data_IF_784125177895
#
_entry.id   IF_784125177895
#
_cell.length_a   1.000
_cell.length_b   1.000
_cell.length_c   1.000
_cell.angle_alpha   90.00
_cell.angle_beta   90.00
_cell.angle_gamma   90.00
#
_symmetry.space_group_name_H-M   'P 1'
#
loop_
_entity.id
_entity.type
_entity.pdbx_description
1 polymer ?
#
# COMPACT_ATOMS: atom_id res chain seq x y z
N UNK A 1 -17.91 -0.71 49.32
CA UNK A 1 -19.31 -1.16 49.57
C UNK A 1 -19.88 -2.32 48.52
N UNK A 2 -20.38 -3.61 48.87
CA UNK A 2 -20.38 -4.47 47.86
C UNK A 2 -21.16 -4.57 46.53
N UNK A 3 -20.55 -4.91 45.70
CA UNK A 3 -21.72 -6.03 44.84
C UNK A 3 -21.03 -6.90 44.12
N UNK A 4 -21.00 -8.00 45.03
CA UNK A 4 -20.87 -9.33 44.43
C UNK A 4 -21.79 -9.61 43.72
N UNK A 5 -21.67 -9.62 42.40
CA UNK A 5 -22.13 -9.99 41.23
C UNK A 5 -22.09 -11.60 40.86
N UNK A 6 -22.68 -12.97 41.03
CA UNK A 6 -22.69 -13.81 41.14
C UNK A 6 -22.11 -14.48 39.59
N UNK A 7 -21.14 -15.09 39.78
CA UNK A 7 -20.41 -16.04 38.97
C UNK A 7 -20.72 -17.38 38.12
N UNK A 8 -22.47 -17.58 39.10
CA UNK A 8 -22.48 -18.88 38.76
C UNK A 8 -23.74 -18.97 37.53
N UNK A 9 -23.78 -18.31 36.68
CA UNK A 9 -24.59 -18.63 35.41
C UNK A 9 -23.57 -19.26 33.95
N UNK A 10 -22.58 -19.85 34.31
CA UNK A 10 -22.59 -20.28 32.83
C UNK A 10 -22.29 -21.64 32.75
N UNK A 11 -23.73 -22.73 33.64
CA UNK A 11 -24.10 -23.58 32.89
C UNK A 11 -24.61 -23.64 31.59
N UNK A 12 -23.83 -23.86 30.43
CA UNK A 12 -24.45 -24.50 28.91
C UNK A 12 -22.92 -24.32 28.00
N UNK A 13 -22.32 -25.31 27.84
CA UNK A 13 -20.96 -25.71 27.22
C UNK A 13 -21.87 -25.85 25.86
N UNK A 14 -21.89 -25.34 24.72
CA UNK A 14 -22.43 -25.74 23.31
C UNK A 14 -21.07 -26.35 22.63
N UNK A 15 -21.51 -27.53 22.13
CA UNK A 15 -21.21 -28.16 21.00
C UNK A 15 -21.51 -27.03 19.61
N UNK A 16 -20.87 -26.93 19.28
CA UNK A 16 -21.49 -26.09 17.86
C UNK A 16 -21.86 -27.06 16.96
N UNK A 17 -22.81 -26.97 16.63
CA UNK A 17 -23.79 -27.74 15.10
C UNK A 17 -24.09 -26.73 14.05
N UNK A 18 -23.53 -26.58 13.47
CA UNK A 18 -24.17 -26.25 12.04
C UNK A 18 -25.53 -26.94 10.95
N UNK A 19 -26.43 -26.39 10.95
CA UNK A 19 -27.14 -26.91 10.21
C UNK A 19 -27.15 -26.16 8.84
N UNK A 20 -27.15 -26.39 7.48
CA UNK A 20 -27.25 -26.13 6.47
C UNK A 20 -28.25 -26.28 5.26
N UNK A 21 -29.17 -25.27 5.17
CA UNK A 21 -30.14 -26.10 4.53
C UNK A 21 -29.53 -25.44 3.19
N UNK A 22 -29.55 -26.58 1.93
CA UNK A 22 -28.96 -26.46 0.87
C UNK A 22 -29.65 -25.81 -0.68
N UNK A 23 -31.12 -24.89 -0.38
CA UNK A 23 -31.55 -24.34 -1.53
C UNK A 23 -31.28 -22.84 -2.28
N UNK A 24 -30.45 -22.45 -1.35
CA UNK A 24 -29.77 -21.18 -2.19
C UNK A 24 -28.07 -20.68 -1.78
N UNK A 25 -27.57 -21.43 -1.79
CA UNK A 25 -26.10 -21.16 -0.88
C UNK A 25 -25.09 -20.93 -1.70
N UNK A 26 -24.41 -20.03 -2.07
CA UNK A 26 -23.57 -20.20 -2.84
C UNK A 26 -21.86 -20.62 -2.51
N UNK A 27 -21.81 -21.15 -1.43
CA UNK A 27 -21.14 -21.40 -0.50
C UNK A 27 -21.33 -22.85 -0.08
N UNK A 28 -21.17 -24.08 -0.64
CA UNK A 28 -21.20 -25.94 -0.83
C UNK A 28 -21.08 -26.02 0.66
N UNK A 29 -21.75 -26.73 1.64
CA UNK A 29 -21.98 -27.48 2.77
C UNK A 29 -20.88 -28.05 3.27
N UNK A 30 -20.15 -28.51 2.34
CA UNK A 30 -19.02 -29.49 2.46
C UNK A 30 -17.90 -28.74 2.89
N UNK A 31 -17.70 -27.23 2.15
CA UNK A 31 -16.73 -26.48 2.09
C UNK A 31 -16.37 -25.86 3.61
N UNK A 32 -17.54 -25.55 4.29
CA UNK A 32 -17.79 -25.08 5.45
C UNK A 32 -17.41 -26.07 6.37
N UNK A 33 -17.67 -27.11 6.38
CA UNK A 33 -17.34 -28.57 7.23
C UNK A 33 -15.98 -28.72 7.25
N UNK A 34 -14.94 -28.32 6.11
CA UNK A 34 -14.04 -28.68 5.64
C UNK A 34 -13.14 -27.68 6.44
N UNK A 35 -13.43 -26.58 6.26
CA UNK A 35 -12.75 -25.14 6.76
C UNK A 35 -12.92 -25.00 8.45
N UNK A 36 -13.80 -25.49 9.30
CA UNK A 36 -13.88 -26.06 10.29
C UNK A 36 -13.04 -26.76 10.54
N UNK A 37 -12.90 -28.32 10.15
CA UNK A 37 -12.55 -29.32 10.53
C UNK A 37 -10.67 -28.69 10.84
N UNK A 38 -10.28 -28.75 9.78
CA UNK A 38 -8.76 -28.11 8.97
C UNK A 38 -8.71 -26.85 10.26
N UNK A 39 -9.72 -25.55 10.46
CA UNK A 39 -9.41 -24.62 11.39
C UNK A 39 -9.05 -25.41 13.00
N UNK A 40 -10.16 -26.21 13.25
CA UNK A 40 -9.50 -26.81 14.83
C UNK A 40 -8.64 -27.50 14.33
N UNK A 41 -8.29 -28.70 13.49
CA UNK A 41 -6.80 -29.04 13.63
C UNK A 41 -5.64 -28.46 13.96
N UNK A 42 -5.01 -27.31 13.06
CA UNK A 42 -4.41 -25.93 12.59
C UNK A 42 -4.46 -25.25 14.23
N UNK A 43 -5.62 -25.09 14.74
CA UNK A 43 -5.73 -24.53 16.09
C UNK A 43 -4.88 -25.59 17.39
N UNK A 44 -5.18 -26.75 17.57
CA UNK A 44 -4.59 -27.65 17.97
C UNK A 44 -3.90 -27.99 17.91
N UNK A 45 -3.04 -28.15 17.08
CA UNK A 45 -1.73 -27.94 16.29
C UNK A 45 -0.82 -27.27 17.04
N UNK A 46 -1.25 -25.75 16.92
CA UNK A 46 -0.62 -24.33 17.57
C UNK A 46 -0.90 -24.53 19.16
N UNK A 47 -1.75 -24.90 19.88
CA UNK A 47 -1.53 -25.11 21.40
C UNK A 47 -0.74 -26.12 21.21
N UNK A 48 -0.92 -27.00 21.04
CA UNK A 48 0.39 -28.36 21.33
C UNK A 48 1.67 -27.75 21.40
N UNK A 49 1.85 -27.32 19.86
CA UNK A 49 3.44 -26.06 19.98
C UNK A 49 3.68 -25.33 20.82
N UNK A 50 2.93 -24.54 21.26
CA UNK A 50 3.40 -23.56 21.83
C UNK A 50 3.76 -24.16 23.50
N UNK A 51 2.25 -24.95 24.02
CA UNK A 51 2.81 -25.84 25.08
C UNK A 51 4.00 -26.60 24.99
N UNK A 52 4.77 -27.13 23.93
CA UNK A 52 6.47 -27.73 23.86
C UNK A 52 7.37 -26.42 23.91
N UNK A 53 7.06 -25.62 23.29
CA UNK A 53 8.06 -24.14 23.39
C UNK A 53 8.08 -23.65 25.03
N UNK A 54 6.99 -23.19 25.86
CA UNK A 54 6.85 -23.00 26.92
C UNK A 54 7.81 -24.04 27.96
N UNK A 55 7.17 -25.64 28.13
CA UNK A 55 8.22 -26.72 28.48
C UNK A 55 9.59 -26.91 27.86
N UNK A 56 9.91 -25.88 26.99
CA UNK A 56 11.58 -25.90 26.34
C UNK A 56 11.94 -24.65 26.75
N UNK A 57 11.49 -23.88 27.57
CA UNK A 57 12.07 -22.77 27.88
C UNK A 57 12.03 -21.71 27.94
N UNK A 58 10.84 -21.91 26.63
CA UNK A 58 10.65 -20.29 25.86
C UNK A 58 9.76 -19.44 26.59
N UNK A 59 10.38 -18.35 27.02
CA UNK A 59 9.41 -16.83 27.70
C UNK A 59 8.29 -16.58 26.94
N UNK A 60 7.42 -16.71 26.70
CA UNK A 60 6.74 -16.29 25.43
C UNK A 60 6.03 -14.76 25.92
N UNK A 61 6.69 -13.91 26.84
CA UNK A 61 6.48 -12.72 27.42
C UNK A 61 7.41 -11.39 26.42
N UNK A 62 8.21 -12.41 25.51
CA UNK A 62 8.79 -11.37 23.94
C UNK A 62 8.24 -11.95 22.87
N UNK A 63 6.89 -12.80 23.50
CA UNK A 63 6.06 -12.63 21.64
C UNK A 63 5.13 -11.79 21.85
N UNK A 64 5.03 -11.65 20.85
CA UNK A 64 4.00 -9.91 20.68
C UNK A 64 2.52 -10.32 21.48
N UNK A 65 2.02 -9.14 21.89
CA UNK A 65 0.47 -8.84 22.95
C UNK A 65 -0.48 -10.00 22.59
N UNK A 66 -0.47 -10.39 20.94
CA UNK A 66 -1.80 -11.17 20.49
C UNK A 66 -1.38 -12.69 20.58
N UNK A 67 -0.29 -12.91 20.27
CA UNK A 67 0.14 -14.30 21.56
C UNK A 67 0.39 -14.59 23.09
N UNK A 68 0.16 -13.35 23.43
CA UNK A 68 0.04 -13.44 24.98
C UNK A 68 -1.48 -13.53 25.71
N UNK A 69 -2.86 -13.05 25.05
CA UNK A 69 -3.62 -13.81 25.21
C UNK A 69 -4.18 -15.47 24.82
N UNK A 70 -3.59 -15.91 24.21
CA UNK A 70 -3.92 -16.97 24.08
C UNK A 70 -2.88 -17.78 25.03
N UNK A 71 -1.88 -17.97 25.63
CA UNK A 71 -1.18 -18.92 26.47
C UNK A 71 -0.63 -18.40 27.96
N UNK A 72 -1.42 -17.66 28.62
CA UNK A 72 -0.93 -17.39 30.05
C UNK A 72 -1.85 -17.93 30.80
N UNK A 73 -0.56 -18.85 31.31
CA UNK A 73 -0.74 -19.98 32.69
C UNK A 73 -1.88 -19.29 33.58
N UNK A 74 -1.86 -18.12 33.32
CA UNK A 74 -3.18 -17.80 34.81
C UNK A 74 -4.45 -17.49 33.95
N UNK A 75 -4.98 -18.26 33.19
CA UNK A 75 -6.13 -18.19 32.45
C UNK A 75 -7.21 -19.11 33.50
N UNK A 76 -8.25 -18.99 33.88
CA UNK A 76 -9.30 -19.95 34.45
C UNK A 76 -9.58 -20.56 33.55
N UNK A 77 -10.06 -21.56 33.65
CA UNK A 77 -10.44 -23.25 32.74
C UNK A 77 -11.30 -22.96 31.87
N UNK A 78 -12.63 -22.15 32.02
CA UNK A 78 -13.59 -22.33 31.33
C UNK A 78 -13.33 -20.97 30.45
N UNK A 79 -12.54 -19.79 30.62
CA UNK A 79 -11.66 -18.97 29.83
C UNK A 79 -10.96 -19.06 28.79
N UNK A 80 -9.97 -20.57 29.36
CA UNK A 80 -9.29 -21.20 28.41
C UNK A 80 -10.09 -22.56 27.17
N UNK A 81 -11.04 -22.50 27.34
CA UNK A 81 -12.13 -23.04 26.53
C UNK A 81 -12.31 -22.27 25.67
N UNK A 82 -12.99 -20.99 26.55
CA UNK A 82 -13.89 -20.20 25.19
C UNK A 82 -12.65 -19.76 24.38
N UNK A 83 -11.21 -19.70 24.76
CA UNK A 83 -10.12 -19.29 23.91
C UNK A 83 -9.54 -19.71 22.97
N UNK A 84 -10.11 -21.34 23.20
CA UNK A 84 -9.23 -22.17 22.17
C UNK A 84 -10.65 -22.48 21.07
N UNK A 85 -12.22 -22.45 21.45
CA UNK A 85 -13.15 -22.70 20.72
C UNK A 85 -13.32 -21.16 19.63
N UNK A 86 -12.92 -20.03 20.51
CA UNK A 86 -12.31 -18.63 19.59
C UNK A 86 -11.49 -18.87 18.19
N UNK A 87 -10.57 -19.27 19.00
CA UNK A 87 -9.11 -19.78 18.22
C UNK A 87 -9.76 -20.80 16.99
N UNK A 88 -10.20 -21.57 17.36
CA UNK A 88 -10.80 -22.74 16.30
C UNK A 88 -11.68 -21.97 15.21
N UNK A 89 -12.52 -20.94 15.65
CA UNK A 89 -13.52 -20.07 14.57
C UNK A 89 -12.71 -19.07 13.68
N UNK A 90 -11.80 -18.39 14.25
CA UNK A 90 -11.08 -17.76 13.71
C UNK A 90 -9.99 -18.29 12.62
N UNK A 91 -9.65 -19.35 12.85
CA UNK A 91 -8.54 -20.42 12.01
C UNK A 91 -9.47 -20.18 10.63
N UNK A 92 -10.72 -20.86 11.20
CA UNK A 92 -11.72 -21.86 10.61
C UNK A 92 -12.02 -20.81 9.04
N UNK A 93 -12.71 -19.64 9.63
CA UNK A 93 -12.86 -18.37 8.95
C UNK A 93 -11.79 -17.63 8.18
N UNK A 94 -10.54 -17.87 8.14
CA UNK A 94 -9.46 -17.49 7.76
C UNK A 94 -9.56 -18.77 6.51
N UNK A 95 -9.42 -19.72 6.68
CA UNK A 95 -9.38 -20.74 5.78
C UNK A 95 -10.63 -20.75 4.62
N UNK A 96 -11.18 -20.53 4.98
CA UNK A 96 -12.92 -19.94 4.80
C UNK A 96 -12.94 -18.99 3.35
N UNK A 97 -12.19 -18.01 4.07
CA UNK A 97 -12.19 -16.29 3.34
C UNK A 97 -10.67 -17.05 2.46
N UNK A 98 -9.72 -17.70 2.54
CA UNK A 98 -8.55 -17.97 1.37
C UNK A 98 -9.37 -18.82 -0.29
N UNK A 99 -10.00 -19.88 0.73
CA UNK A 99 -11.00 -20.73 -0.24
C UNK A 99 -12.04 -19.94 -0.83
N UNK A 100 -12.32 -19.51 -0.88
CA UNK A 100 -13.62 -18.44 -1.22
C UNK A 100 -12.48 -17.10 -2.48
N UNK A 101 -11.60 -16.31 -1.54
CA UNK A 101 -10.76 -15.60 -2.69
C UNK A 101 -9.93 -16.40 -3.36
N UNK A 102 -9.78 -17.67 -3.37
CA UNK A 102 -9.29 -18.38 -4.70
C UNK A 102 -10.35 -19.13 -5.83
N UNK A 103 -11.55 -19.03 -5.41
CA UNK A 103 -12.60 -19.72 -6.04
C UNK A 103 -13.46 -18.93 -6.75
N UNK A 104 -13.99 -18.00 -6.43
CA UNK A 104 -14.88 -17.00 -6.19
C UNK A 104 -14.36 -15.39 -6.36
N UNK A 105 -15.22 -14.99 -6.55
CA UNK A 105 -14.80 -13.26 -7.06
C UNK A 105 -14.88 -12.00 -5.26
N UNK A 106 -15.04 -12.89 -4.78
CA UNK A 106 -14.72 -12.51 -2.83
C UNK A 106 -13.39 -12.02 -3.06
N UNK A 107 -12.84 -11.06 -2.52
CA UNK A 107 -11.59 -10.49 -1.80
C UNK A 107 -11.40 -10.29 -0.52
N UNK A 108 -10.33 -10.39 0.25
CA UNK A 108 -10.27 -10.73 1.72
C UNK A 108 -11.17 -9.51 2.29
N UNK A 109 -10.75 -8.13 2.09
CA UNK A 109 -11.71 -6.80 2.18
C UNK A 109 -12.87 -7.00 2.08
N UNK A 110 -13.75 -7.60 0.98
CA UNK A 110 -14.96 -7.70 1.10
C UNK A 110 -16.06 -9.15 1.32
N UNK A 111 -14.84 -9.79 2.05
CA UNK A 111 -15.48 -10.94 2.47
C UNK A 111 -16.75 -11.36 3.75
N UNK A 112 -16.14 -10.42 4.77
CA UNK A 112 -17.02 -10.05 5.48
C UNK A 112 -18.25 -9.52 5.25
N UNK A 113 -18.45 -8.80 4.02
CA UNK A 113 -19.76 -8.33 3.49
C UNK A 113 -20.20 -9.42 2.84
N UNK A 114 -19.60 -10.22 2.17
CA UNK A 114 -20.29 -11.37 1.65
C UNK A 114 -20.57 -12.45 2.22
N UNK A 115 -20.13 -12.79 4.00
CA UNK A 115 -20.81 -13.46 4.67
C UNK A 115 -21.94 -13.40 4.87
N UNK A 116 -22.11 -11.78 5.50
CA UNK A 116 -23.37 -10.96 5.86
C UNK A 116 -24.11 -11.09 4.71
N UNK A 117 -23.94 -11.51 3.84
CA UNK A 117 -25.07 -11.60 2.49
C UNK A 117 -25.51 -12.81 2.26
N UNK A 118 -24.59 -13.92 3.10
CA UNK A 118 -24.89 -15.18 2.85
C UNK A 118 -26.00 -15.48 3.83
N UNK A 119 -26.81 -16.95 3.59
CA UNK A 119 -27.70 -17.46 4.84
C UNK A 119 -27.08 -18.20 5.53
N UNK A 120 -25.31 -18.06 6.03
CA UNK A 120 -25.06 -18.50 7.30
C UNK A 120 -25.25 -18.10 8.43
N UNK A 121 -26.70 -18.48 9.19
CA UNK A 121 -27.16 -18.24 10.41
C UNK A 121 -26.46 -19.51 11.79
N UNK A 122 -25.88 -18.70 12.24
CA UNK A 122 -25.22 -19.47 13.56
C UNK A 122 -26.76 -19.81 14.60
N UNK A 123 -26.89 -21.35 14.69
CA UNK A 123 -27.70 -21.26 15.51
C UNK A 123 -27.45 -20.76 16.89
N UNK A 124 -28.29 -20.08 18.11
CA UNK A 124 -27.85 -19.80 19.90
C UNK A 124 -27.30 -18.60 19.66
N UNK A 125 -27.36 -17.41 19.57
CA UNK A 125 -26.36 -16.31 20.11
C UNK A 125 -26.28 -16.28 21.88
N UNK A 126 -25.39 -16.85 22.41
CA UNK A 126 -25.26 -16.63 23.72
C UNK A 126 -24.25 -15.69 23.86
N UNK A 127 -23.56 -14.98 23.01
CA UNK A 127 -23.08 -13.50 23.01
C UNK A 127 -23.63 -12.42 23.39
N UNK A 128 -24.53 -12.08 23.93
CA UNK A 128 -25.24 -10.73 24.05
C UNK A 128 -23.78 -9.43 23.82
N UNK A 129 -24.70 -8.64 22.71
CA UNK A 129 -23.50 -7.86 22.36
C UNK A 129 -23.02 -6.81 23.92
N UNK A 130 -22.25 -6.67 24.12
CA UNK A 130 -21.58 -5.93 25.39
C UNK A 130 -20.81 -4.69 25.03
N UNK A 131 -22.56 -3.65 24.31
CA UNK A 131 -21.94 -2.35 24.43
C UNK A 131 -21.50 -1.26 25.78
N UNK A 132 -20.15 -1.40 24.97
CA UNK A 132 -19.27 -0.15 26.07
C UNK A 132 -19.01 1.03 25.22
N UNK A 133 -19.90 1.76 25.79
CA UNK A 133 -20.02 3.11 25.77
C UNK A 133 -18.84 3.64 26.37
N UNK A 134 -17.81 3.96 25.80
CA UNK A 134 -16.97 5.07 25.89
C UNK A 134 -17.21 6.64 26.07
N UNK A 135 -17.69 7.16 26.31
CA UNK A 135 -18.15 8.67 26.69
C UNK A 135 -17.16 9.76 26.56
N UNK A 136 -16.45 8.95 26.22
CA UNK A 136 -14.77 10.10 26.00
C UNK A 136 -13.99 9.60 24.37
N UNK A 137 -14.36 8.77 23.26
CA UNK A 137 -13.50 8.25 22.16
C UNK A 137 -14.15 8.72 21.08
N UNK A 138 -15.07 10.02 21.34
CA UNK A 138 -15.15 10.71 20.10
C UNK A 138 -13.98 11.64 19.83
N UNK A 139 -13.57 11.73 20.52
CA UNK A 139 -11.96 12.62 20.45
C UNK A 139 -10.88 12.65 19.50
N UNK A 140 -11.10 11.45 19.37
CA UNK A 140 -9.47 10.44 19.14
C UNK A 140 -9.51 9.64 17.84
N UNK A 141 -10.72 10.02 17.08
CA UNK A 141 -10.97 9.38 15.93
C UNK A 141 -11.32 10.53 14.62
N UNK A 142 -10.75 10.54 14.36
CA UNK A 142 -10.91 11.65 12.76
C UNK A 142 -11.24 9.91 12.29
N UNK A 143 -11.94 10.45 11.00
CA UNK A 143 -12.82 9.11 9.58
C UNK A 143 -11.61 8.95 8.83
N UNK A 144 -10.45 9.10 9.02
CA UNK A 144 -8.88 8.86 7.97
C UNK A 144 -8.11 8.04 9.06
N UNK A 145 -8.11 6.57 8.66
CA UNK A 145 -6.80 5.47 8.84
C UNK A 145 -6.48 5.37 10.40
N UNK A 146 -5.56 4.81 10.64
CA UNK A 146 -4.77 4.52 12.01
C UNK A 146 -3.65 5.84 12.68
N UNK A 147 -4.18 5.90 13.13
CA UNK A 147 -3.14 7.11 14.01
C UNK A 147 -2.70 6.71 15.26
N UNK A 148 -1.14 7.23 15.33
CA UNK A 148 -0.39 6.55 16.44
C UNK A 148 0.11 8.23 16.97
N UNK A 149 0.09 9.16 16.49
CA UNK A 149 0.22 10.23 17.13
C UNK A 149 -1.59 10.89 18.03
N UNK A 150 -0.82 11.59 19.33
CA UNK A 150 -2.05 12.40 19.99
C UNK A 150 -2.41 13.82 19.34
N UNK A 151 -3.16 13.83 19.29
CA UNK A 151 -3.78 15.19 17.80
C UNK A 151 -3.47 15.29 16.78
N UNK A 152 -2.68 16.46 16.56
CA UNK A 152 -1.88 16.37 15.40
C UNK A 152 -0.21 16.31 15.32
N UNK A 153 0.00 15.59 15.96
CA UNK A 153 1.77 14.86 16.53
C UNK A 153 2.23 15.47 17.51
N UNK A 154 1.44 16.04 18.80
CA UNK A 154 1.31 16.74 20.59
C UNK A 154 2.81 15.81 21.19
N UNK A 155 1.97 14.59 20.91
CA UNK A 155 2.52 13.26 21.64
C UNK A 155 2.49 12.04 20.79
N UNK A 156 2.93 10.88 21.11
CA UNK A 156 2.88 9.65 20.95
C UNK A 156 1.68 9.94 21.56
N UNK A 157 0.58 8.70 20.79
CA UNK A 157 -0.33 8.05 21.80
C UNK A 157 -0.61 6.70 22.87
N UNK A 158 -1.09 7.06 23.88
CA UNK A 158 -0.54 6.02 25.19
C UNK A 158 -0.99 4.65 24.32
N UNK A 159 -0.18 3.55 25.05
CA UNK A 159 0.05 2.02 24.91
C UNK A 159 -1.36 1.35 24.63
N UNK A 160 -2.13 1.70 25.38
CA UNK A 160 -3.55 1.19 25.48
C UNK A 160 -4.30 1.18 24.44
N UNK A 161 -4.46 3.24 23.85
CA UNK A 161 -4.95 3.47 22.57
C UNK A 161 -3.92 3.20 21.75
N UNK A 162 -3.07 2.67 21.07
CA UNK A 162 -2.11 3.01 20.16
C UNK A 162 -2.95 1.41 19.59
N UNK A 163 -2.60 1.49 17.94
CA UNK A 163 -2.95 0.34 17.47
C UNK A 163 -1.84 -0.93 17.25
N UNK A 164 -1.89 -1.98 16.80
CA UNK A 164 -0.88 -2.18 17.18
C UNK A 164 0.54 -2.60 15.72
N UNK A 165 -0.78 -1.98 15.07
CA UNK A 165 0.23 -1.39 13.48
C UNK A 165 1.04 -0.13 13.83
N UNK A 166 0.92 0.46 14.50
CA UNK A 166 1.74 2.17 15.24
C UNK A 166 3.22 2.01 14.88
N UNK A 167 3.83 1.97 14.10
CA UNK A 167 5.38 1.93 14.58
C UNK A 167 5.63 3.95 14.77
N UNK A 168 4.89 4.87 15.55
CA UNK A 168 5.52 6.39 15.35
C UNK A 168 7.23 7.09 15.30
N UNK A 169 6.93 7.62 14.72
CA UNK A 169 8.56 8.48 14.53
C UNK A 169 8.72 9.86 15.62
N UNK A 170 9.16 9.25 17.12
CA UNK A 170 9.43 10.25 17.88
C UNK A 170 10.40 11.21 17.57
N UNK A 171 9.62 12.74 17.62
CA UNK A 171 10.19 14.13 16.98
C UNK A 171 11.03 14.64 18.97
N UNK A 172 12.33 15.04 18.78
CA UNK A 172 12.93 15.48 20.04
C UNK A 172 12.50 16.39 20.40
N UNK A 173 12.66 16.76 22.04
CA UNK A 173 12.08 18.37 22.20
C UNK A 173 13.00 19.86 21.80
N UNK A 174 14.12 18.96 21.23
CA UNK A 174 14.99 20.10 21.03
C UNK A 174 15.65 20.30 19.24
N UNK A 175 14.78 19.21 18.29
CA UNK A 175 14.31 19.31 17.26
C UNK A 175 14.41 20.67 16.32
N UNK A 176 15.25 21.30 15.06
CA UNK A 176 15.44 22.54 14.77
C UNK A 176 13.94 22.96 14.01
N UNK A 177 13.51 22.38 13.73
CA UNK A 177 12.07 22.37 12.86
C UNK A 177 11.05 22.66 13.72
N UNK A 178 11.02 21.65 14.08
CA UNK A 178 9.29 20.65 14.55
C UNK A 178 9.12 21.39 16.43
N UNK A 179 10.51 21.86 16.82
CA UNK A 179 9.98 22.42 18.39
C UNK A 179 9.41 23.42 18.07
N UNK A 180 9.33 24.56 16.76
CA UNK A 180 8.64 25.50 16.90
C UNK A 180 7.25 25.47 16.86
N UNK A 181 6.51 24.51 16.26
CA UNK A 181 5.27 23.96 16.26
C UNK A 181 4.64 22.95 17.28
N UNK A 182 5.61 23.00 18.44
CA UNK A 182 5.39 21.82 19.48
C UNK A 182 4.55 20.02 19.10
N UNK A 183 5.47 19.93 18.01
CA UNK A 183 5.63 18.78 17.59
C UNK A 183 6.30 17.51 18.23
N UNK A 184 5.94 16.20 18.61
CA UNK A 184 6.46 15.40 19.35
C UNK A 184 6.40 14.27 18.53
N UNK A 185 5.64 13.77 17.56
CA UNK A 185 5.12 12.44 17.04
C UNK A 185 5.25 12.75 15.50
N UNK A 186 5.41 12.25 14.62
CA UNK A 186 5.09 12.03 12.94
C UNK A 186 4.32 10.40 13.17
N UNK A 187 2.99 10.84 12.55
CA UNK A 187 2.56 9.49 12.34
C UNK A 187 2.96 8.28 11.18
N UNK A 188 3.06 7.74 11.60
CA UNK A 188 3.53 6.24 10.82
C UNK A 188 3.03 5.25 11.10
N UNK A 189 2.42 4.22 10.05
CA UNK A 189 1.70 2.87 10.84
C UNK A 189 2.52 2.12 9.57
N UNK A 190 2.63 0.83 9.52
CA UNK A 190 3.61 -0.40 9.40
C UNK A 190 2.96 -0.75 8.14
N UNK A 191 3.50 -1.17 7.30
CA UNK A 191 3.33 -1.72 6.22
C UNK A 191 2.42 -2.85 5.86
N UNK A 192 1.06 -3.07 5.10
CA UNK A 192 0.47 -4.48 4.82
C UNK A 192 1.36 -5.63 5.11
N UNK A 193 1.14 -6.87 5.73
CA UNK A 193 2.27 -8.19 5.12
C UNK A 193 1.58 -9.17 4.17
N UNK A 194 1.96 -8.99 3.17
CA UNK A 194 2.19 -10.50 2.25
C UNK A 194 2.12 -11.86 2.63
N UNK A 195 1.60 -13.07 2.40
CA UNK A 195 1.57 -14.35 2.78
C UNK A 195 2.81 -14.55 1.37
N UNK A 196 3.68 -16.04 1.82
CA UNK A 196 4.72 -16.69 1.03
C UNK A 196 3.48 -17.11 0.14
N UNK A 197 3.98 -17.58 -1.05
CA UNK A 197 3.60 -18.32 -2.13
C UNK A 197 3.40 -19.66 -2.00
N UNK A 198 3.85 -20.17 -1.21
CA UNK A 198 4.12 -21.62 -0.82
C UNK A 198 2.94 -21.66 0.95
N UNK A 199 2.17 -20.49 1.15
CA UNK A 199 1.93 -20.48 2.40
C UNK A 199 2.86 -20.89 3.69
N UNK A 200 3.58 -21.34 3.81
CA UNK A 200 4.94 -21.48 4.75
C UNK A 200 4.55 -20.15 5.92
N UNK A 201 4.60 -20.91 7.19
CA UNK A 201 4.73 -19.90 8.13
C UNK A 201 6.54 -19.31 7.82
N UNK A 202 6.86 -18.23 7.95
CA UNK A 202 8.06 -17.35 8.10
C UNK A 202 8.12 -15.64 8.75
N UNK A 203 9.30 -15.23 7.92
CA UNK A 203 8.95 -13.45 8.20
C UNK A 203 7.91 -12.87 7.75
N UNK A 204 7.92 -11.90 7.86
CA UNK A 204 6.75 -11.06 7.50
C UNK A 204 7.46 -10.51 5.92
N UNK A 205 6.64 -10.37 5.22
CA UNK A 205 7.06 -9.69 3.80
C UNK A 205 6.18 -9.10 2.86
N UNK A 206 6.73 -7.98 2.30
CA UNK A 206 5.59 -6.91 1.40
C UNK A 206 5.60 -7.41 0.22
N UNK A 207 4.81 -6.76 -0.91
CA UNK A 207 4.93 -7.21 -1.70
C UNK A 207 4.51 -6.19 -3.04
N UNK A 208 4.47 -5.75 -3.89
CA UNK A 208 4.44 -4.61 -4.69
C UNK A 208 4.16 -5.50 -6.14
N UNK A 209 3.79 -4.69 -7.39
CA UNK A 209 3.89 -5.24 -8.66
C UNK A 209 5.16 -4.90 -8.81
N UNK A 210 5.91 -5.99 -9.76
CA UNK A 210 7.56 -5.96 -10.28
C UNK A 210 7.84 -5.63 -11.41
N UNK A 211 6.92 -6.09 -12.74
CA UNK A 211 7.15 -5.35 -13.91
C UNK A 211 7.23 -4.08 -14.00
N UNK A 212 8.05 -3.70 -14.96
CA UNK A 212 8.23 -2.68 -16.27
C UNK A 212 6.82 -2.45 -16.94
N UNK A 213 5.82 -2.40 -16.14
CA UNK A 213 4.22 -2.52 -17.11
C UNK A 213 3.26 -1.52 -17.58
N UNK A 214 3.54 -0.23 -17.09
CA UNK A 214 2.27 1.26 -17.14
C UNK A 214 1.56 0.64 -16.19
N UNK A 215 1.65 0.06 -14.78
CA UNK A 215 0.88 -0.12 -13.87
C UNK A 215 0.45 0.71 -13.08
N UNK A 216 1.61 2.28 -13.18
CA UNK A 216 0.98 3.58 -12.71
C UNK A 216 0.16 3.85 -13.58
N UNK A 217 -0.42 3.95 -14.81
CA UNK A 217 -1.23 4.58 -15.56
C UNK A 217 -2.01 3.40 -16.04
N UNK A 218 -2.39 2.10 -15.95
CA UNK A 218 -3.12 1.29 -16.40
C UNK A 218 -3.77 0.22 -15.19
N UNK A 219 -3.91 1.12 -13.76
CA UNK A 219 -3.43 0.21 -12.66
C UNK A 219 -3.13 -1.40 -12.49
N UNK A 220 -2.97 -1.27 -11.37
CA UNK A 220 -2.67 -2.96 -11.05
C UNK A 220 -3.20 -3.94 -10.47
N UNK A 221 -4.81 -3.41 -10.88
CA UNK A 221 -6.02 -4.70 -10.89
C UNK A 221 -7.00 -4.45 -11.59
N UNK A 222 -7.55 -5.63 -12.23
CA UNK A 222 -8.69 -5.62 -13.31
C UNK A 222 -9.82 -4.23 -13.41
N UNK A 223 -10.23 -4.29 -12.10
CA UNK A 223 -11.35 -3.30 -11.71
C UNK A 223 -11.03 -1.79 -11.68
N UNK A 224 -9.52 -1.57 -11.42
CA UNK A 224 -9.38 -0.09 -11.75
C UNK A 224 -8.66 -0.17 -13.41
N UNK A 225 -8.11 -1.05 -13.40
CA UNK A 225 -7.98 -0.76 -14.98
C UNK A 225 -9.47 -0.64 -16.32
N UNK A 226 -10.54 -1.29 -15.69
CA UNK A 226 -11.84 -0.95 -16.11
C UNK A 226 -12.22 0.02 -15.53
N UNK A 227 -11.89 0.87 -14.39
CA UNK A 227 -12.71 2.32 -14.09
C UNK A 227 -11.62 3.18 -15.15
N UNK A 228 -10.66 3.36 -15.26
CA UNK A 228 -9.47 4.30 -16.00
C UNK A 228 -9.61 3.93 -17.70
N UNK A 229 -10.71 3.49 -18.21
CA UNK A 229 -10.65 3.35 -19.63
C UNK A 229 -11.96 3.91 -20.15
N UNK A 230 -12.07 4.37 -20.90
CA UNK A 230 -13.11 5.25 -21.94
C UNK A 230 -13.75 4.34 -22.54
N UNK A 231 -13.81 3.18 -22.85
CA UNK A 231 -13.85 2.11 -23.42
C UNK A 231 -14.82 2.25 -24.83
N UNK A 232 -14.15 3.28 -25.64
CA UNK A 232 -14.42 3.66 -26.64
C UNK A 232 -12.60 4.07 -27.62
N UNK A 233 -12.85 3.75 -28.68
CA UNK A 233 -11.56 3.94 -29.34
C UNK A 233 -10.29 3.44 -28.72
N UNK A 234 -10.12 2.24 -27.82
CA UNK A 234 -9.32 1.94 -27.19
C UNK A 234 -8.46 2.89 -26.12
N UNK A 235 -9.17 3.83 -25.89
CA UNK A 235 -8.81 5.48 -25.56
C UNK A 235 -9.03 4.75 -23.63
N UNK A 236 -8.25 5.80 -23.05
CA UNK A 236 -8.18 5.89 -21.63
C UNK A 236 -8.93 7.20 -21.14
N UNK A 237 -9.65 7.27 -20.23
CA UNK A 237 -10.36 8.10 -19.43
C UNK A 237 -9.22 9.44 -19.52
N UNK A 238 -9.85 10.71 -20.38
CA UNK A 238 -9.33 12.01 -20.21
C UNK A 238 -10.74 13.09 -19.34
N UNK A 239 -10.14 14.00 -18.96
CA UNK A 239 -10.97 15.38 -17.98
C UNK A 239 -10.63 16.34 -19.14
N UNK A 240 -11.41 16.78 -19.77
CA UNK A 240 -11.28 18.17 -19.86
C UNK A 240 -11.93 19.25 -19.07
N UNK A 241 -10.32 20.34 -19.25
CA UNK A 241 -10.90 21.39 -17.56
C UNK A 241 -11.23 22.70 -18.26
N UNK A 242 -11.86 23.47 -18.00
CA UNK A 242 -12.41 24.82 -18.49
C UNK A 242 -10.56 26.03 -18.36
N UNK A 243 -10.85 26.19 -19.94
CA UNK A 243 -8.79 27.06 -20.26
C UNK A 243 -8.43 25.93 -20.48
N UNK A 244 -8.47 25.10 -21.11
CA UNK A 244 -7.46 23.41 -21.41
C UNK A 244 -7.62 22.92 -22.69
N UNK A 245 -7.08 22.81 -23.27
CA UNK A 245 -6.72 22.36 -25.03
C UNK A 245 -6.82 21.03 -24.79
N UNK A 246 -6.37 20.22 -23.96
CA UNK A 246 -6.35 18.57 -24.24
C UNK A 246 -6.47 18.53 -22.34
N UNK A 247 -6.66 16.90 -22.87
CA UNK A 247 -7.53 16.27 -21.44
C UNK A 247 -6.45 15.88 -20.68
N UNK A 248 -6.44 16.08 -19.48
CA UNK A 248 -5.87 15.33 -17.73
C UNK A 248 -6.56 13.90 -17.64
N UNK A 249 -5.54 13.42 -16.95
CA UNK A 249 -5.88 12.61 -15.57
C UNK A 249 -7.57 13.22 -15.25
N UNK A 250 -8.21 12.09 -14.92
CA UNK A 250 -9.58 12.20 -14.16
C UNK A 250 -9.66 12.22 -13.02
N UNK A 251 -10.44 12.98 -11.99
CA UNK A 251 -10.06 12.89 -10.51
C UNK A 251 -11.00 11.65 -10.24
N UNK A 252 -9.92 10.78 -9.85
CA UNK A 252 -10.69 9.01 -9.74
C UNK A 252 -10.93 9.84 -8.09
N UNK A 253 -12.22 9.72 -7.71
CA UNK A 253 -12.57 9.75 -6.08
C UNK A 253 -12.11 8.77 -5.23
N UNK A 254 -11.41 7.72 -5.82
CA UNK A 254 -10.55 6.09 -4.93
C UNK A 254 -9.53 6.68 -5.19
N UNK A 255 -8.62 6.54 -3.84
CA UNK A 255 -7.06 6.15 -3.62
C UNK A 255 -6.33 6.12 -4.61
N UNK A 256 -6.06 6.56 -5.81
CA UNK A 256 -5.32 6.82 -6.74
C UNK A 256 -4.67 8.46 -6.44
N UNK A 257 -4.57 8.91 -5.20
CA UNK A 257 -4.17 10.15 -4.98
C UNK A 257 -2.50 9.75 -5.37
N UNK A 258 -1.66 8.90 -5.81
CA UNK A 258 -0.39 8.89 -5.71
C UNK A 258 -0.18 9.40 -6.84
N UNK A 259 -1.28 9.50 -7.67
CA UNK A 259 -0.93 10.12 -9.40
C UNK A 259 -0.87 11.77 -9.27
N UNK A 260 -1.78 12.25 -8.25
CA UNK A 260 -2.03 13.77 -7.78
C UNK A 260 -0.91 14.40 -6.60
N UNK A 261 0.13 13.51 -6.43
CA UNK A 261 0.88 13.43 -5.64
C UNK A 261 2.02 14.99 -5.77
N UNK A 262 2.22 14.77 -6.41
CA UNK A 262 3.38 16.22 -6.80
C UNK A 262 2.94 16.49 -8.52
N UNK A 263 3.24 17.57 -8.28
CA UNK A 263 2.59 17.97 -9.93
C UNK A 263 3.90 17.84 -11.04
N UNK A 264 5.05 17.37 -10.76
CA UNK A 264 5.97 16.58 -11.73
C UNK A 264 5.44 15.10 -11.36
N UNK A 265 4.82 14.47 -11.14
CA UNK A 265 4.08 13.29 -11.19
C UNK A 265 3.07 13.67 -12.17
N UNK A 266 2.06 14.24 -11.93
CA UNK A 266 0.84 14.88 -12.69
C UNK A 266 1.15 14.77 -13.99
N UNK A 267 1.94 15.82 -14.32
CA UNK A 267 2.58 15.70 -15.90
C UNK A 267 2.80 14.65 -16.52
N UNK A 268 3.82 14.00 -15.80
CA UNK A 268 3.99 12.97 -16.66
C UNK A 268 3.13 11.64 -16.84
N UNK A 269 2.36 11.60 -16.29
CA UNK A 269 1.38 10.88 -15.94
C UNK A 269 0.27 11.20 -17.32
N UNK A 270 0.42 12.54 -17.49
CA UNK A 270 -0.78 13.25 -18.24
C UNK A 270 -0.18 12.68 -19.40
N UNK A 271 1.36 12.99 -19.48
CA UNK A 271 1.70 12.50 -21.02
C UNK A 271 1.74 11.44 -21.51
N UNK A 272 2.08 10.50 -20.31
CA UNK A 272 1.86 8.75 -20.85
C UNK A 272 0.20 8.71 -21.24
N UNK A 273 -0.39 9.18 -20.66
CA UNK A 273 -2.15 9.42 -21.02
C UNK A 273 -2.35 9.43 -22.54
N UNK A 274 -1.97 10.47 -22.35
CA UNK A 274 -2.14 11.28 -23.99
C UNK A 274 -1.33 10.83 -25.04
N UNK A 275 -0.27 9.98 -25.22
CA UNK A 275 0.56 9.10 -25.56
C UNK A 275 -0.18 7.95 -26.12
N UNK A 276 -0.79 7.28 -25.16
CA UNK A 276 -1.41 5.79 -25.22
C UNK A 276 -2.70 6.55 -25.70
N UNK A 277 -3.59 7.19 -26.08
CA UNK A 277 -4.94 8.25 -26.42
C UNK A 277 -4.50 8.77 -28.26
N UNK A 278 -3.17 8.74 -28.46
CA UNK A 278 -2.68 9.23 -29.72
C UNK A 278 -2.42 8.02 -30.02
N UNK A 279 -1.71 6.42 -29.80
CA UNK A 279 -1.39 5.66 -29.70
C UNK A 279 -2.82 4.74 -30.75
N UNK A 280 -3.52 4.65 -29.78
CA UNK A 280 -5.21 4.12 -30.04
C UNK A 280 -5.93 4.91 -30.92
N UNK A 281 -5.94 6.04 -31.11
CA UNK A 281 -6.43 6.95 -33.07
C UNK A 281 -5.50 6.73 -33.58
N UNK A 282 -4.42 6.62 -33.84
CA UNK A 282 -3.95 5.91 -34.92
C UNK A 282 -3.92 4.86 -35.55
N UNK A 283 -3.74 3.70 -34.49
CA UNK A 283 -4.13 1.91 -34.80
C UNK A 283 -5.55 1.99 -35.02
N UNK A 284 -6.78 2.84 -34.72
CA UNK A 284 -7.79 2.98 -35.00
C UNK A 284 -8.46 3.24 -36.81
N UNK A 285 -7.29 4.57 -36.67
CA UNK A 285 -6.95 4.85 -38.13
C UNK A 285 -6.15 3.91 -39.31
N UNK A 286 -5.61 2.98 -38.79
CA UNK A 286 -5.07 1.95 -39.50
C UNK A 286 -6.22 0.67 -39.57
N UNK A 287 -6.56 0.90 -38.28
CA UNK A 287 -7.31 -0.72 -38.22
C UNK A 287 -8.53 -0.72 -38.17
N UNK A 288 -9.49 -0.37 -39.25
CA UNK A 288 -11.06 0.33 -39.12
C UNK A 288 -11.75 -1.10 -38.31
N UNK A 289 -11.06 -1.96 -38.31
CA UNK A 289 -12.17 -3.14 -37.93
C UNK A 289 -11.65 -3.80 -36.75
N UNK A 290 -10.46 -3.55 -36.05
CA UNK A 290 -10.28 -3.38 -34.02
C UNK A 290 -11.36 -3.28 -33.39
N UNK A 291 -11.71 -4.00 -32.08
CA UNK A 291 -12.57 -3.85 -31.44
C UNK A 291 -11.72 -2.37 -30.32
N UNK A 292 -12.12 -2.01 -29.49
CA UNK A 292 -12.29 -0.96 -28.97
C UNK A 292 -11.06 -1.78 -27.46
N UNK A 293 -11.19 -3.33 -27.43
CA UNK A 293 -10.27 -3.91 -26.43
C UNK A 293 -9.30 -4.10 -26.95
N UNK A 294 -8.87 -4.29 -28.17
CA UNK A 294 -7.49 -4.79 -29.25
C UNK A 294 -6.87 -3.58 -29.56
N UNK A 295 -7.64 -2.76 -29.69
CA UNK A 295 -6.98 -0.87 -29.97
C UNK A 295 -6.56 -1.14 -28.23
N UNK A 296 -6.74 -0.63 -27.56
CA UNK A 296 -6.47 -0.57 -26.19
C UNK A 296 -5.11 -1.52 -25.80
N UNK A 297 -5.70 -2.95 -26.26
CA UNK A 297 -4.44 -3.65 -25.79
C UNK A 297 -3.04 -3.52 -25.99
N UNK A 298 -3.31 -3.26 -27.69
CA UNK A 298 -1.98 -3.11 -28.91
C UNK A 298 -1.41 -1.41 -28.35
N UNK A 299 -2.30 -0.36 -27.87
CA UNK A 299 -1.74 0.80 -27.81
C UNK A 299 -0.98 0.67 -26.42
N UNK A 300 -1.84 0.27 -25.43
CA UNK A 300 -0.95 -0.35 -23.40
C UNK A 300 0.00 -0.68 -24.19
N UNK A 301 0.19 -1.96 -25.23
CA UNK A 301 1.72 -2.96 -25.37
C UNK A 301 2.77 -1.61 -25.82
N UNK A 302 2.26 -1.15 -26.80
CA UNK A 302 3.48 0.28 -27.18
C UNK A 302 4.13 1.06 -26.35
N UNK A 303 3.12 1.93 -25.58
CA UNK A 303 3.34 2.37 -24.62
C UNK A 303 4.08 2.10 -22.92
N UNK A 304 4.25 0.88 -23.04
CA UNK A 304 4.84 -0.16 -22.19
C UNK A 304 6.35 -0.30 -22.66
N UNK A 305 6.66 -0.45 -23.69
CA UNK A 305 8.01 -1.31 -24.42
C UNK A 305 8.54 0.80 -24.93
N UNK A 306 7.58 1.76 -24.79
CA UNK A 306 8.34 2.62 -24.48
C UNK A 306 8.96 3.26 -23.49
N UNK A 307 7.71 3.09 -22.04
CA UNK A 307 8.49 2.78 -21.02
C UNK A 307 9.98 2.00 -20.81
N UNK A 308 9.81 0.88 -20.93
CA UNK A 308 10.86 0.12 -20.83
C UNK A 308 12.30 0.28 -22.01
N UNK A 309 12.41 1.42 -22.98
CA UNK A 309 12.89 1.41 -23.65
C UNK A 309 13.86 2.73 -23.13
N UNK A 310 13.24 3.30 -22.72
CA UNK A 310 13.50 4.45 -21.81
C UNK A 310 14.53 4.64 -20.64
N UNK A 311 13.49 3.69 -19.78
CA UNK A 311 14.21 3.28 -18.78
C UNK A 311 15.44 2.39 -19.19
N UNK A 312 15.28 1.67 -19.90
CA UNK A 312 17.08 0.48 -19.63
C UNK A 312 18.04 1.40 -20.89
N UNK A 313 17.44 2.10 -21.80
CA UNK A 313 18.20 2.76 -22.97
C UNK A 313 18.89 3.91 -22.54
N UNK A 314 17.80 4.83 -21.64
CA UNK A 314 18.21 6.19 -21.71
C UNK A 314 18.37 6.70 -20.16
N UNK A 315 17.28 6.14 -19.19
CA UNK A 315 17.24 6.33 -17.53
C UNK A 315 18.46 5.92 -16.71
N UNK A 316 19.04 4.36 -17.35
CA UNK A 316 19.77 3.51 -16.46
C UNK A 316 21.26 3.81 -17.04
N UNK A 317 21.77 4.28 -18.12
CA UNK A 317 23.17 4.31 -18.37
C UNK A 317 23.15 5.67 -17.58
N UNK A 318 22.64 6.35 -18.10
CA UNK A 318 22.65 8.22 -17.26
C UNK A 318 23.03 7.90 -15.67
N UNK A 319 22.21 7.66 -15.10
CA UNK A 319 22.42 7.53 -13.62
C UNK A 319 23.16 6.46 -13.02
N UNK A 320 23.64 5.11 -13.61
CA UNK A 320 24.53 4.09 -13.04
C UNK A 320 25.93 4.13 -13.95
N UNK A 321 25.35 5.05 -15.20
CA UNK A 321 27.21 4.99 -15.88
C UNK A 321 27.11 4.02 -16.85
N UNK A 322 26.98 3.63 -17.68
CA UNK A 322 27.04 3.03 -19.17
C UNK A 322 28.15 1.99 -19.32
N UNK A 323 29.62 1.56 -18.27
CA UNK A 323 30.09 1.02 -18.20
C UNK A 323 29.67 -0.26 -17.19
N UNK A 324 28.71 0.19 -15.96
CA UNK A 324 28.01 -0.80 -15.41
C UNK A 324 26.55 -1.62 -15.79
N UNK A 325 26.18 -0.86 -16.60
CA UNK A 325 25.07 -1.47 -17.50
C UNK A 325 25.26 -2.03 -18.31
N UNK A 326 26.77 -2.03 -19.12
CA UNK A 326 27.25 -3.16 -20.17
C UNK A 326 28.05 -3.82 -19.83
N UNK A 327 28.30 -4.19 -18.25
CA UNK A 327 29.21 -4.94 -17.55
C UNK A 327 28.03 -6.11 -17.16
N UNK A 328 27.07 -5.31 -16.61
CA UNK A 328 26.19 -6.45 -15.83
C UNK A 328 24.99 -7.26 -17.33
N UNK A 329 25.42 -6.83 -18.57
CA UNK A 329 24.08 -6.66 -19.76
C UNK A 329 22.75 -6.53 -19.71
N UNK A 330 22.28 -5.69 -19.07
CA UNK A 330 21.41 -4.74 -18.48
C UNK A 330 20.18 -4.52 -19.95
N UNK A 331 21.54 -3.51 -20.78
CA UNK A 331 20.81 -3.46 -21.91
C UNK A 331 21.11 -4.21 -22.71
N UNK A 332 20.57 -4.43 -24.16
CA UNK A 332 20.75 -5.01 -25.39
C UNK A 332 21.56 -4.55 -26.10
N UNK A 333 22.43 -5.39 -26.23
CA UNK A 333 23.69 -5.05 -27.37
C UNK A 333 23.43 -4.92 -28.66
N UNK A 334 22.26 -5.26 -29.33
CA UNK A 334 21.63 -5.44 -30.55
C UNK A 334 20.07 -4.75 -30.25
N UNK A 335 18.99 -4.78 -31.14
CA UNK A 335 17.59 -4.57 -31.17
C UNK A 335 16.78 -4.88 -30.44
N UNK A 336 17.27 -6.00 -29.96
CA UNK A 336 16.26 -7.21 -28.99
C UNK A 336 17.09 -7.56 -28.53
N UNK A 337 16.91 -7.98 -26.78
CA UNK A 337 17.45 -9.17 -25.99
C UNK A 337 16.61 -10.89 -26.34
N UNK A 338 17.46 -11.95 -26.22
CA UNK A 338 16.34 -12.70 -26.11
C UNK A 338 17.14 -13.69 -25.01
N UNK A 339 17.35 -12.87 -23.82
CA UNK A 339 17.57 -13.34 -22.73
C UNK A 339 16.27 -13.64 -21.64
N UNK A 340 14.84 -13.75 -22.54
CA UNK A 340 14.33 -14.10 -21.44
C UNK A 340 14.25 -15.69 -20.79
N UNK A 341 14.09 -15.41 -19.86
CA UNK A 341 14.29 -17.26 -18.78
C UNK A 341 13.07 -17.19 -17.59
N UNK A 342 12.33 -18.21 -18.22
CA UNK A 342 11.57 -18.43 -16.81
C UNK A 342 11.95 -18.66 -15.42
N UNK A 343 13.35 -18.88 -15.20
CA UNK A 343 14.01 -19.31 -14.33
C UNK A 343 13.78 -18.01 -13.16
N UNK A 344 14.10 -16.81 -14.40
CA UNK A 344 14.69 -15.92 -13.43
C UNK A 344 13.11 -14.92 -12.58
N UNK A 345 13.37 -14.97 -11.42
CA UNK A 345 12.35 -14.33 -10.17
C UNK A 345 12.24 -13.15 -10.57
N UNK A 346 11.62 -12.27 -11.03
CA UNK A 346 11.44 -10.99 -11.14
C UNK A 346 10.76 -10.29 -10.27
N UNK A 347 10.35 -10.73 -8.63
CA UNK A 347 10.21 -9.83 -7.89
C UNK A 347 11.13 -8.90 -7.26
N UNK A 348 10.44 -7.98 -6.91
CA UNK A 348 11.35 -6.71 -6.46
C UNK A 348 11.80 -6.83 -5.07
N UNK A 349 13.03 -7.23 -4.51
CA UNK A 349 13.94 -7.41 -3.52
C UNK A 349 13.59 -6.29 -2.14
N UNK A 350 13.07 -6.83 -1.25
CA UNK A 350 12.61 -5.72 -0.11
C UNK A 350 13.76 -4.62 -0.53
N UNK A 351 15.28 -4.65 0.29
CA UNK A 351 16.01 -3.79 -0.05
C UNK A 351 15.84 -2.72 -1.21
N UNK A 352 15.84 -3.13 -2.25
CA UNK A 352 15.51 -2.14 -2.93
C UNK A 352 14.20 -1.12 -3.13
N UNK A 353 12.92 -1.86 -2.75
CA UNK A 353 11.70 -0.80 -2.57
C UNK A 353 12.18 -0.02 -1.66
N UNK A 354 12.18 -0.65 -0.57
CA UNK A 354 12.03 0.01 1.15
C UNK A 354 13.50 1.00 1.33
N UNK A 355 14.69 0.70 0.71
CA UNK A 355 15.90 1.80 0.85
C UNK A 355 16.52 1.88 -0.36
N UNK A 356 17.29 1.15 -1.47
CA UNK A 356 18.04 1.77 -2.11
C UNK A 356 17.66 2.50 -3.24
N UNK A 357 16.07 2.36 -3.78
CA UNK A 357 15.58 3.16 -4.59
C UNK A 357 15.11 4.38 -3.79
N UNK A 358 15.09 4.78 -2.80
CA UNK A 358 14.64 5.85 -2.09
C UNK A 358 15.44 6.86 -2.25
N UNK A 359 17.06 6.64 -3.16
CA UNK A 359 18.15 8.00 -3.17
C UNK A 359 17.83 8.65 -4.11
N UNK A 360 16.68 8.84 -4.51
CA UNK A 360 16.28 9.10 -5.35
C UNK A 360 15.46 11.01 -4.89
N UNK A 361 15.05 10.57 -3.82
CA UNK A 361 14.88 11.75 -2.88
C UNK A 361 16.06 12.34 -2.81
N UNK A 362 17.00 12.51 -3.04
CA UNK A 362 18.06 12.99 -2.28
C UNK A 362 18.17 14.56 -3.46
N UNK A 363 17.75 13.89 -5.05
CA UNK A 363 17.15 14.89 -5.97
C UNK A 363 16.33 15.62 -5.96
N UNK A 364 15.58 15.59 -5.21
CA UNK A 364 14.17 16.57 -5.38
C UNK A 364 14.81 18.01 -5.49
N UNK A 365 14.52 18.89 -6.05
CA UNK A 365 14.69 20.10 -5.77
C UNK A 365 14.20 21.32 -4.65
N UNK A 366 14.55 21.97 -4.23
CA UNK A 366 13.67 22.96 -3.75
C UNK A 366 11.97 23.39 -4.29
N UNK A 367 12.65 23.96 -5.42
CA UNK A 367 11.36 24.61 -6.45
C UNK A 367 11.33 23.77 -7.01
N UNK A 368 9.69 23.76 -7.75
CA UNK A 368 8.94 23.51 -9.94
C UNK A 368 9.55 25.09 -9.95
N UNK A 369 10.03 24.58 -11.27
CA UNK A 369 10.31 25.50 -12.39
C UNK A 369 9.11 25.28 -13.58
N UNK A 370 8.60 26.60 -13.67
CA UNK A 370 7.76 27.05 -15.01
C UNK A 370 8.24 27.97 -16.23
N UNK A 371 8.33 27.77 -17.07
CA UNK A 371 9.15 28.49 -18.14
C UNK A 371 7.89 28.91 -19.16
N UNK A 372 7.65 30.03 -19.48
CA UNK A 372 6.77 30.20 -20.82
C UNK A 372 7.29 30.07 -22.22
N UNK A 373 6.23 29.67 -23.15
CA UNK A 373 6.98 29.67 -24.40
C UNK A 373 8.31 29.75 -25.03
N UNK A 374 8.32 31.48 -24.72
CA UNK A 374 9.57 32.38 -25.28
C UNK A 374 10.59 32.34 -24.52
N UNK A 375 10.67 31.93 -23.22
CA UNK A 375 12.06 31.05 -22.67
C UNK A 375 12.31 32.51 -21.69
N UNK A 376 11.59 33.53 -21.66
CA UNK A 376 11.77 35.12 -21.11
C UNK A 376 11.81 35.34 -20.13
N UNK A 377 11.03 34.29 -18.82
CA UNK A 377 11.25 34.24 -17.62
C UNK A 377 11.23 32.61 -17.11
N UNK A 378 11.75 32.60 -15.79
CA UNK A 378 11.43 30.97 -15.20
C UNK A 378 10.85 31.77 -13.44
N UNK A 379 9.34 31.31 -13.59
CA UNK A 379 8.87 30.97 -12.25
C UNK A 379 9.39 29.55 -11.46
N UNK A 380 9.56 30.25 -10.68
CA UNK A 380 9.90 28.74 -9.49
C UNK A 380 8.40 28.79 -8.34
N UNK A 381 8.16 27.66 -7.90
CA UNK A 381 7.08 26.85 -7.18
C UNK A 381 7.28 26.07 -6.00
N UNK A 382 7.21 26.53 -4.88
CA UNK A 382 7.58 25.48 -3.71
C UNK A 382 6.97 24.15 -3.68
N UNK A 383 7.63 23.60 -3.79
CA UNK A 383 6.99 21.89 -3.55
C UNK A 383 5.77 21.70 -2.76
N UNK A 384 6.02 21.76 -1.53
CA UNK A 384 4.97 22.04 -0.13
C UNK A 384 3.65 22.71 -0.55
N UNK A 385 4.13 23.49 -1.35
CA UNK A 385 2.85 24.61 -1.43
C UNK A 385 1.81 23.70 -2.48
N UNK A 386 2.38 22.64 -3.16
CA UNK A 386 1.32 21.97 -4.09
C UNK A 386 1.39 20.51 -4.06
N UNK A 387 1.70 19.53 -3.05
CA UNK A 387 1.39 18.45 -2.67
C UNK A 387 -0.24 18.80 -2.94
N UNK A 388 -0.92 17.30 -3.65
CA UNK A 388 -1.82 16.57 -3.30
C UNK A 388 -2.75 17.74 -4.32
N UNK A 389 -2.22 18.89 -5.13
CA UNK A 389 -2.61 20.35 -5.58
C UNK A 389 -2.70 20.14 -7.08
N UNK A 390 -3.74 19.96 -7.90
CA UNK A 390 -3.31 20.05 -9.53
C UNK A 390 -3.38 21.56 -9.81
N UNK A 391 -3.78 22.83 -9.04
CA UNK A 391 -3.97 23.99 -9.43
C UNK A 391 -2.71 24.73 -10.70
N UNK A 392 -1.87 24.04 -9.92
CA UNK A 392 -0.35 24.35 -10.52
C UNK A 392 -0.39 23.96 -12.17
N UNK A 393 -0.77 22.91 -12.35
CA UNK A 393 -0.84 22.05 -13.79
C UNK A 393 -2.39 23.13 -14.48
N UNK A 394 -3.38 23.23 -13.69
CA UNK A 394 -4.23 23.53 -14.28
C UNK A 394 -4.95 25.23 -14.30
N UNK A 395 -3.86 25.69 -13.77
CA UNK A 395 -4.27 27.23 -14.03
C UNK A 395 -4.41 28.15 -15.12
N UNK A 396 -3.76 27.31 -16.20
CA UNK A 396 -4.16 28.10 -17.77
C UNK A 396 -3.98 26.96 -18.94
N UNK A 397 -4.57 27.38 -20.12
CA UNK A 397 -4.25 26.93 -21.15
C UNK A 397 -2.82 26.80 -21.74
N UNK A 398 -1.75 27.27 -21.07
CA UNK A 398 -0.38 27.55 -21.06
C UNK A 398 0.05 26.34 -20.01
N UNK A 399 0.18 26.65 -19.12
CA UNK A 399 0.46 26.48 -17.62
C UNK A 399 0.77 24.64 -17.84
N UNK A 400 0.23 23.48 -17.87
CA UNK A 400 0.87 22.03 -18.45
C UNK A 400 2.57 22.31 -19.50
N UNK A 401 2.40 22.89 -20.47
CA UNK A 401 3.33 23.18 -21.25
C UNK A 401 4.37 24.23 -20.82
N UNK A 402 4.29 25.02 -19.92
CA UNK A 402 5.10 25.91 -19.61
C UNK A 402 5.66 24.68 -18.11
N UNK A 403 5.25 24.41 -17.54
CA UNK A 403 6.00 23.41 -16.32
C UNK A 403 6.35 22.03 -17.37
N UNK A 404 6.34 21.64 -18.07
CA UNK A 404 7.06 20.60 -19.36
C UNK A 404 8.56 21.68 -19.94
N UNK A 405 8.15 22.61 -20.29
CA UNK A 405 9.16 23.21 -20.43
C UNK A 405 10.39 23.60 -19.13
N UNK A 406 9.65 23.96 -18.19
CA UNK A 406 10.23 24.09 -16.76
C UNK A 406 11.52 22.91 -16.43
N UNK A 407 10.47 21.73 -15.94
CA UNK A 407 11.02 20.84 -15.56
C UNK A 407 12.04 19.94 -16.61
N UNK A 408 11.93 20.56 -18.22
CA UNK A 408 13.40 19.74 -18.62
C UNK A 408 14.35 20.93 -18.65
N UNK A 409 13.84 22.24 -18.46
CA UNK A 409 15.19 22.96 -18.38
C UNK A 409 15.91 23.06 -16.82
N UNK A 410 14.84 22.51 -15.97
CA UNK A 410 15.39 22.74 -14.58
C UNK A 410 16.86 21.97 -14.29
N UNK A 411 17.60 22.21 -13.31
CA UNK A 411 18.61 20.98 -12.76
C UNK A 411 17.73 19.96 -11.48
N UNK A 412 18.44 18.67 -11.73
CA UNK A 412 18.12 18.15 -10.63
C UNK A 412 18.78 18.53 -9.43
N UNK A 413 17.81 18.39 -8.23
CA UNK A 413 18.99 18.35 -6.51
C UNK A 413 20.26 17.40 -7.33
N UNK A 414 21.51 17.78 -6.47
CA UNK A 414 22.86 16.90 -6.70
C UNK A 414 22.34 15.39 -5.55
N UNK A 415 23.34 14.32 -6.18
CA UNK A 415 23.09 13.20 -5.80
C UNK A 415 24.18 13.42 -4.12
N UNK A 416 23.41 13.68 -3.23
CA UNK A 416 24.57 14.02 -2.27
C UNK A 416 24.09 13.56 -0.95
N UNK A 417 24.31 13.48 0.12
CA UNK A 417 23.68 13.44 1.89
C UNK A 417 22.73 14.29 1.75
N UNK A 418 22.40 15.95 1.49
CA UNK A 418 21.61 16.82 1.71
C UNK A 418 20.43 16.17 0.66
N UNK A 419 19.20 16.61 1.71
CA UNK A 419 18.22 16.87 1.14
C UNK A 419 17.29 17.85 1.51
N UNK A 420 16.57 18.97 0.72
CA UNK A 420 15.39 19.96 0.82
C UNK A 420 14.69 19.89 2.04
N UNK A 421 14.42 20.73 2.66
CA UNK A 421 13.44 21.28 3.62
C UNK A 421 11.86 20.75 2.52
N UNK A 422 12.05 21.02 1.93
CA UNK A 422 10.40 20.59 1.06
C UNK A 422 10.28 19.17 1.30
N UNK A 423 10.91 17.95 1.58
CA UNK A 423 10.72 16.81 1.81
C UNK A 423 11.00 16.13 3.23
N UNK A 424 11.64 17.15 3.97
CA UNK A 424 12.61 16.70 5.55
C UNK A 424 11.71 17.29 6.38
N UNK A 425 11.39 18.20 6.04
CA UNK A 425 9.67 19.39 7.06
C UNK A 425 8.65 19.56 6.32
N UNK A 426 8.84 19.72 5.86
CA UNK A 426 7.45 20.33 4.81
C UNK A 426 6.62 18.62 3.62
N UNK A 427 6.63 17.78 3.77
CA UNK A 427 6.42 16.52 2.97
C UNK A 427 4.97 16.90 2.98
N UNK A 428 4.02 16.67 1.95
CA UNK A 428 2.60 17.08 2.05
C UNK A 428 1.95 18.24 3.24
N UNK A 429 3.00 19.28 3.48
CA UNK A 429 2.00 20.23 4.10
C UNK A 429 1.08 20.94 3.30
N UNK A 430 0.95 21.13 2.25
CA UNK A 430 -0.06 21.81 1.63
C UNK A 430 -0.53 22.96 2.44
N UNK A 431 -1.82 23.49 2.72
CA UNK A 431 -1.79 24.53 3.80
C UNK A 431 -1.97 24.06 4.97
N UNK A 432 -0.80 23.52 5.47
CA UNK A 432 -0.29 23.37 7.13
C UNK A 432 0.83 24.35 7.10
N UNK A 433 1.11 24.50 8.39
CA UNK A 433 2.49 25.35 8.68
C UNK A 433 3.59 24.24 9.10
N UNK A 434 3.70 23.11 8.68
CA UNK A 434 4.36 21.70 9.08
C UNK A 434 4.01 20.59 8.27
N UNK A 435 5.14 19.95 7.92
CA UNK A 435 4.76 18.64 7.35
C UNK A 435 5.39 17.90 7.62
N UNK A 436 5.17 16.30 7.02
CA UNK A 436 6.46 15.17 7.38
C UNK A 436 7.65 15.50 7.14
N UNK A 437 8.33 14.35 7.68
CA UNK A 437 9.78 14.35 6.99
C UNK A 437 10.27 12.69 6.33
N UNK A 438 10.17 13.02 5.44
CA UNK A 438 10.39 12.03 3.97
C UNK A 438 11.41 10.95 4.71
N UNK A 439 12.45 11.74 4.92
CA UNK A 439 14.16 10.89 5.25
C UNK A 439 13.95 10.06 6.33
N UNK A 440 13.07 10.71 7.57
CA UNK A 440 13.05 10.02 8.57
C UNK A 440 11.60 8.58 8.09
N UNK A 441 10.94 9.25 7.29
CA UNK A 441 9.85 7.89 7.15
C UNK A 441 10.80 6.60 6.40
N UNK A 442 11.17 7.32 5.19
CA UNK A 442 12.33 6.18 4.77
C UNK A 442 13.00 5.30 5.84
N UNK A 443 13.79 5.58 6.91
CA UNK A 443 14.59 5.15 8.09
C UNK A 443 13.58 4.52 8.49
N UNK A 444 12.47 4.34 9.17
CA UNK A 444 11.77 3.88 10.11
C UNK A 444 11.17 2.97 9.07
N UNK A 445 10.67 2.91 7.53
CA UNK A 445 10.22 2.23 6.62
C UNK A 445 11.50 0.99 6.45
N UNK A 446 12.72 1.93 6.67
CA UNK A 446 13.63 0.47 5.97
C UNK A 446 13.86 -0.49 7.54
N UNK A 447 13.22 0.30 8.92
CA UNK A 447 13.13 -0.52 10.09
C UNK A 447 11.87 -1.23 9.86
N UNK A 448 11.15 -1.04 9.54
CA UNK A 448 9.43 -1.40 9.31
C UNK A 448 9.88 -2.96 8.85
N UNK A 449 10.53 -2.63 7.86
CA UNK A 449 10.94 -3.80 6.66
C UNK A 449 11.79 -4.60 6.47
N UNK A 450 12.50 -4.16 8.38
CA UNK A 450 13.51 -5.79 8.58
C UNK A 450 14.87 -5.39 7.68
N UNK A 451 14.87 -4.53 6.81
CA UNK A 451 15.94 -4.50 6.20
C UNK A 451 17.22 -4.40 6.44
N UNK A 452 18.20 -5.06 6.05
CA UNK A 452 19.74 -5.31 6.44
C UNK A 452 20.78 -3.94 6.68
N UNK A 453 21.56 -4.12 7.60
CA UNK A 453 22.57 -3.16 7.71
C UNK A 453 23.39 -2.72 6.65
N UNK A 454 23.77 -1.93 6.58
CA UNK A 454 25.08 -1.20 5.66
C UNK A 454 26.16 -2.27 5.56
N UNK A 455 26.64 -2.74 6.72
CA UNK A 455 27.61 -3.51 6.56
C UNK A 455 27.64 -4.96 5.67
N UNK A 456 26.13 -5.33 5.95
CA UNK A 456 25.90 -6.66 5.40
C UNK A 456 25.53 -6.20 3.88
N UNK A 457 25.11 -5.45 3.42
CA UNK A 457 24.91 -5.13 1.93
C UNK A 457 26.15 -4.88 1.30
N UNK A 458 27.01 -4.43 1.98
CA UNK A 458 28.53 -3.69 1.91
C UNK A 458 29.44 -4.97 1.11
N UNK A 459 28.93 -6.23 2.14
CA UNK A 459 29.75 -7.31 2.57
C UNK A 459 29.11 -8.30 0.95
N UNK A 460 27.45 -8.59 0.93
CA UNK A 460 26.45 -9.13 -0.34
C UNK A 460 27.55 -8.35 -1.85
N UNK A 461 27.69 -6.73 -1.84
CA UNK A 461 28.66 -6.28 -3.09
C UNK A 461 29.46 -6.48 -3.14
#
# INVERSE_FOLDING_TARGET
MDTHENLNDFHLIPTFNFTITDEDCLIPAETVSDCVRCGKELSRAAAKRANELVKNGVTLESCSPALLHFFSPKIPRELKKSIEVSNELVTATKLMQMKLCTSSKVTPNTFLSYLENELIRPKDYFCKPYTKICHSCDKYRNEGGIQCCLGNGVDVLPQDLRNDKCIPICVPDNDPFYCHFDIKCLNFVRSVTTTRDDCSMGYAEQAITSYLDGSPLYGSDSKLAVKLRKKSGGRLKEESRTNCKKGFLPTVDDKTAVINQTPTLAVLHTILLREHNRIADILSSLNPLWSDEKLFQEARRIVIAEIQHITYQEWLPFNFGENYIRYYRISPTSFYSRDYSEDVNPGVINGFGAGAFRYLHTMVPDSLMSCPANYQAAYLYKLSDHYFNPSLVETSDESFDDLVRGFVTQQAGESDPHCTGEITNLLFKSHNKWGLDLIAMDIQRGRDHGIASYNDYRYLF
#
